data_IF_748229553929
#
_entry.id   IF_748229553929
#
_cell.length_a   1.000
_cell.length_b   1.000
_cell.length_c   1.000
_cell.angle_alpha   90.00
_cell.angle_beta   90.00
_cell.angle_gamma   90.00
#
_symmetry.space_group_name_H-M   'P 1'
#
loop_
_entity.id
_entity.type
_entity.pdbx_description
1 polymer ?
#
# COMPACT_ATOMS: atom_id res chain seq x y z
N UNK A 1 8.16 13.16 2.01
CA UNK A 1 7.88 12.28 2.31
C UNK A 1 6.35 12.06 2.25
N UNK A 2 5.97 11.06 2.10
CA UNK A 2 4.63 10.73 1.78
C UNK A 2 3.57 10.69 3.27
N UNK A 3 2.88 11.25 3.41
CA UNK A 3 2.34 11.36 4.81
C UNK A 3 0.83 10.61 4.29
N UNK A 4 0.20 9.96 5.60
CA UNK A 4 -0.82 9.26 5.79
C UNK A 4 -0.52 8.07 5.38
N UNK A 5 0.50 7.27 5.35
CA UNK A 5 1.12 5.77 5.04
C UNK A 5 0.48 4.85 6.70
N UNK A 6 -0.31 5.75 7.67
CA UNK A 6 -1.16 5.03 8.63
C UNK A 6 -2.04 4.21 8.49
N UNK A 7 -2.84 4.67 7.01
CA UNK A 7 -4.24 4.57 6.82
C UNK A 7 -3.76 2.84 6.35
N UNK A 8 -2.82 2.49 5.83
CA UNK A 8 -2.41 1.04 5.77
C UNK A 8 -2.47 -0.14 6.83
N UNK A 9 -2.77 1.03 8.28
CA UNK A 9 -2.36 0.03 9.23
C UNK A 9 -3.53 -0.90 9.39
N UNK A 10 -4.22 -0.74 9.07
CA UNK A 10 -5.89 -0.96 9.44
C UNK A 10 -5.90 -2.54 8.54
N UNK A 11 -5.85 -2.27 7.35
CA UNK A 11 -5.40 -3.55 6.33
C UNK A 11 -4.52 -4.36 7.03
N UNK A 12 -3.00 -3.58 6.94
CA UNK A 12 -2.25 -4.63 7.92
C UNK A 12 -2.77 -5.31 8.81
N UNK A 13 -3.31 -4.92 9.75
CA UNK A 13 -3.56 -5.52 10.37
C UNK A 13 -4.16 -7.20 10.62
N UNK A 14 -4.86 -7.06 9.20
CA UNK A 14 -5.25 -8.47 8.83
C UNK A 14 -4.58 -9.21 8.82
N UNK A 15 -4.91 -10.44 9.19
CA UNK A 15 -3.92 -11.66 9.34
C UNK A 15 -3.83 -12.32 7.29
N UNK A 16 -4.90 -11.81 6.88
CA UNK A 16 -4.85 -12.47 5.42
C UNK A 16 -4.60 -11.18 4.54
N UNK A 17 -4.21 -9.90 4.92
CA UNK A 17 -3.42 -8.61 4.00
C UNK A 17 -2.84 -9.21 2.79
N UNK A 18 -2.13 -9.93 2.96
CA UNK A 18 -1.09 -10.16 0.98
C UNK A 18 -1.87 -11.24 0.36
N UNK A 19 -2.80 -11.68 0.85
CA UNK A 19 -3.54 -12.59 0.08
C UNK A 19 -4.54 -11.95 -0.79
N UNK A 20 -4.80 -12.70 -2.17
CA UNK A 20 -5.83 -12.20 -3.09
C UNK A 20 -7.64 -11.98 -2.61
N UNK A 21 -7.85 -12.45 -1.80
CA UNK A 21 -9.04 -12.08 -1.18
C UNK A 21 -9.52 -10.66 -1.84
N UNK A 22 -10.65 -10.37 -1.84
CA UNK A 22 -11.52 -9.33 -2.68
C UNK A 22 -11.80 -8.20 -1.54
N UNK A 23 -11.88 -8.84 -0.23
CA UNK A 23 -11.64 -7.73 0.70
C UNK A 23 -10.74 -6.67 1.06
N UNK A 24 -9.59 -7.77 1.43
CA UNK A 24 -8.42 -7.46 1.23
C UNK A 24 -7.75 -6.54 0.47
N UNK A 25 -7.95 -6.49 -0.83
CA UNK A 25 -7.80 -5.50 -1.71
C UNK A 25 -9.02 -4.06 -1.89
N UNK A 26 -10.15 -4.19 -1.10
CA UNK A 26 -10.95 -3.12 -1.10
C UNK A 26 -10.39 -1.90 0.30
N UNK A 27 -9.97 -2.85 0.68
CA UNK A 27 -9.13 -2.36 2.19
C UNK A 27 -7.96 -1.88 1.52
N UNK A 28 -7.17 -2.18 1.23
CA UNK A 28 -5.91 -1.62 0.42
C UNK A 28 -6.48 -0.19 -0.80
N UNK A 29 -7.14 -0.26 -1.20
CA UNK A 29 -7.67 0.69 -1.96
C UNK A 29 -8.17 1.96 -1.35
N UNK A 30 -9.08 1.48 -0.55
CA UNK A 30 -9.85 2.76 0.51
C UNK A 30 -8.58 3.73 1.37
N UNK A 31 -7.76 2.73 2.06
CA UNK A 31 -6.94 3.47 3.06
C UNK A 31 -5.61 4.63 1.41
N UNK A 32 -5.70 3.84 0.69
CA UNK A 32 -4.38 4.44 -0.83
C UNK A 32 -5.63 5.41 -1.27
N UNK A 33 -6.50 5.53 -1.33
CA UNK A 33 -7.46 6.78 -1.84
C UNK A 33 -6.98 7.98 -0.57
N UNK A 34 -7.06 7.70 0.81
CA UNK A 34 -6.91 8.39 1.77
C UNK A 34 -5.55 8.93 1.58
N UNK A 35 -4.56 8.62 1.49
CA UNK A 35 -3.26 9.05 1.27
C UNK A 35 -2.98 9.22 0.28
N UNK A 36 -4.07 9.34 -1.04
CA UNK A 36 -3.92 10.24 -2.10
C UNK A 36 -4.36 11.64 -2.18
N UNK A 37 -5.62 11.47 -1.48
CA UNK A 37 -6.60 12.70 -0.59
C UNK A 37 -5.15 13.80 0.31
N UNK A 38 -4.96 12.95 0.83
CA UNK A 38 -3.64 13.62 2.02
C UNK A 38 -2.51 14.53 1.03
N UNK A 39 -2.05 13.73 -0.16
CA UNK A 39 -0.86 14.19 -0.81
C UNK A 39 -1.38 14.68 -2.17
N UNK A 40 -2.16 15.80 -2.54
CA UNK A 40 -2.66 15.85 -3.68
C UNK A 40 -1.50 16.61 -4.41
N UNK A 41 -1.80 16.38 -5.87
CA UNK A 41 -0.99 16.32 -6.90
C UNK A 41 0.77 15.51 -6.82
N UNK A 42 1.10 15.11 -5.81
CA UNK A 42 2.27 14.08 -5.35
C UNK A 42 2.02 12.61 -5.70
N UNK A 43 3.21 12.07 -6.54
CA UNK A 43 3.08 10.48 -6.62
C UNK A 43 3.97 10.00 -6.20
N UNK A 44 2.51 8.68 -5.60
CA UNK A 44 3.14 8.02 -4.75
C UNK A 44 3.63 6.81 -4.92
N UNK A 45 4.91 6.96 -5.16
CA UNK A 45 6.19 6.12 -5.15
C UNK A 45 6.09 4.82 -4.32
N UNK A 46 6.41 3.66 -5.09
CA UNK A 46 6.44 2.08 -5.05
C UNK A 46 7.24 1.87 -3.64
N UNK A 47 8.42 2.70 -3.71
CA UNK A 47 9.47 2.32 -2.60
C UNK A 47 8.60 2.96 -0.96
N UNK A 48 7.74 3.80 -1.22
CA UNK A 48 7.12 4.28 0.17
C UNK A 48 6.02 3.33 0.70
N UNK A 49 5.12 3.26 0.01
CA UNK A 49 4.66 1.97 0.51
C UNK A 49 5.19 0.55 0.52
N UNK A 50 6.12 0.13 0.04
CA UNK A 50 6.91 -1.24 -0.31
C UNK A 50 7.39 -1.23 1.52
N UNK A 51 8.46 0.09 1.71
CA UNK A 51 9.32 0.55 2.78
C UNK A 51 8.73 0.24 3.83
N UNK A 52 7.04 0.92 3.73
CA UNK A 52 6.40 0.85 5.11
C UNK A 52 5.62 -0.62 5.54
N UNK A 53 5.28 -1.01 4.42
CA UNK A 53 4.72 -3.05 4.82
C UNK A 53 5.74 -3.57 5.54
N UNK A 54 7.03 -3.32 4.67
CA UNK A 54 8.18 -4.43 4.94
C UNK A 54 8.51 -3.78 6.56
N UNK A 55 8.49 -2.70 7.45
CA UNK A 55 8.65 -2.27 8.20
C UNK A 55 7.81 -2.80 9.62
N UNK A 56 6.40 -2.57 8.91
CA UNK A 56 5.50 -3.03 9.70
C UNK A 56 4.70 -4.69 9.88
N UNK A 57 5.53 -5.36 8.90
CA UNK A 57 5.38 -6.89 8.71
C UNK A 57 6.67 -7.33 9.09
N UNK A 58 7.44 -6.83 10.00
CA UNK A 58 8.74 -7.51 10.33
C UNK A 58 8.18 -8.97 11.20
N UNK A 59 8.62 -10.20 9.82
CA UNK A 59 9.10 -11.23 11.25
C UNK A 59 7.42 -12.14 11.50
N UNK A 60 6.51 -11.29 10.51
CA UNK A 60 5.25 -11.91 10.49
C UNK A 60 4.97 -12.88 9.14
N UNK A 61 5.66 -13.00 8.05
CA UNK A 61 5.74 -14.08 7.35
C UNK A 61 7.02 -14.53 7.06
N UNK A 62 7.32 -15.62 6.17
CA UNK A 62 8.53 -15.97 5.35
C UNK A 62 9.31 -14.53 4.38
N UNK A 63 10.38 -14.16 4.83
CA UNK A 63 10.80 -13.19 4.19
C UNK A 63 10.68 -13.04 2.41
N UNK A 64 10.60 -13.74 1.79
CA UNK A 64 10.85 -14.11 0.43
C UNK A 64 9.04 -13.39 0.20
N UNK A 65 8.13 -14.71 0.65
CA UNK A 65 6.69 -14.02 0.81
C UNK A 65 6.48 -12.42 1.14
N UNK A 66 6.69 -12.17 2.13
CA UNK A 66 6.88 -10.69 2.93
C UNK A 66 7.35 -9.53 1.56
N UNK A 67 8.41 -9.73 0.98
CA UNK A 67 9.26 -8.41 0.28
C UNK A 67 8.83 -9.38 -1.49
N UNK A 68 7.88 -10.37 -1.42
CA UNK A 68 6.90 -9.96 -2.84
C UNK A 68 5.56 -8.95 -2.65
N UNK A 69 4.99 -9.59 -1.65
CA UNK A 69 3.44 -8.56 -1.20
C UNK A 69 3.86 -7.17 -1.09
N UNK A 70 4.94 -7.12 -0.49
CA UNK A 70 5.73 -5.67 -0.31
C UNK A 70 6.04 -4.32 -1.45
N UNK A 71 6.02 -5.53 -2.52
CA UNK A 71 6.53 -5.13 -4.03
C UNK A 71 6.00 -5.02 -4.80
N UNK A 72 3.92 -6.05 -4.70
CA UNK A 72 3.03 -6.05 -5.58
C UNK A 72 2.51 -5.15 -5.34
N UNK A 73 2.15 -4.81 -3.92
CA UNK A 73 0.79 -3.79 -2.99
C UNK A 73 1.98 -2.10 -3.37
N UNK A 74 3.50 -2.07 -3.28
CA UNK A 74 3.60 -0.93 -3.83
C UNK A 74 3.79 -0.29 -4.90
N UNK A 75 3.87 -1.54 -6.05
CA UNK A 75 3.75 -1.11 -7.37
C UNK A 75 2.48 -1.01 -7.58
N UNK A 76 1.17 -1.51 -7.18
CA UNK A 76 -0.25 -0.99 -7.63
C UNK A 76 -0.50 0.49 -6.63
N UNK A 77 0.22 0.60 -5.73
CA UNK A 77 -0.09 1.86 -5.36
C UNK A 77 0.32 2.88 -6.42
N UNK A 78 1.68 3.03 -6.73
CA UNK A 78 2.34 3.79 -7.54
C UNK A 78 1.08 4.08 -9.12
N UNK A 79 0.98 2.99 -9.48
CA UNK A 79 0.12 2.72 -11.06
C UNK A 79 -1.29 3.35 -10.59
N UNK A 80 -1.95 3.26 -9.45
CA UNK A 80 -3.29 4.21 -9.28
C UNK A 80 -2.92 5.64 -8.83
N UNK A 81 -1.52 5.51 -8.02
CA UNK A 81 -1.52 7.46 -7.84
C UNK A 81 -1.10 8.07 -9.13
N UNK A 82 -0.03 6.94 -10.16
CA UNK A 82 -0.05 8.10 -11.16
C UNK A 82 -1.27 7.79 -12.49
N UNK A 83 -2.01 7.43 -12.92
CA UNK A 83 -3.42 7.17 -13.12
C UNK A 83 -4.61 7.81 -12.21
N UNK A 84 -4.60 8.37 -11.28
CA UNK A 84 -5.11 9.38 -10.38
C UNK A 84 -4.59 10.62 -11.21
N UNK A 85 -3.25 11.05 -10.79
CA UNK A 85 -2.68 12.12 -11.60
C UNK A 85 -2.95 12.80 -12.77
N UNK A 86 -3.01 11.59 -13.26
CA UNK A 86 -3.16 11.78 -14.88
C UNK A 86 -4.25 11.95 -15.71
N UNK A 87 -5.28 11.55 -14.78
CA UNK A 87 -6.85 11.43 -15.23
C UNK A 87 -7.67 12.69 -15.01
N UNK A 88 -7.39 13.59 -13.84
CA UNK A 88 -7.73 14.70 -13.04
C UNK A 88 -7.75 16.26 -13.70
#
# INVERSE_FOLDING_TARGET
MISGLHHFDSWLSRSTWYTLHPDEEKLFYLALKKIIAENPGVLIHEQYVRYYILNKKVSTLADDTLKQAAKKYGKLAEDISDYVLNTQ
#
